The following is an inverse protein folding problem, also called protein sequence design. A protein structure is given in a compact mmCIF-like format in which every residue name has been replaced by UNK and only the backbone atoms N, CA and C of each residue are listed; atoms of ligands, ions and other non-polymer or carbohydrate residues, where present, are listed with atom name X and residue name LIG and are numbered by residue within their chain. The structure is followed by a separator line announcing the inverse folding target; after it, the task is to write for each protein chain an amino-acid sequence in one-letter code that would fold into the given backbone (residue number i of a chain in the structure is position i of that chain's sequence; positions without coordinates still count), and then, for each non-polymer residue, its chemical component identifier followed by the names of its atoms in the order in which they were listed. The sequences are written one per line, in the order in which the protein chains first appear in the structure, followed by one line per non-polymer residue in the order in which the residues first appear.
data_IF_106360934167
#
_entry.id   IF_106360934167
#
_cell.length_a   1.000
_cell.length_b   1.000
_cell.length_c   1.000
_cell.angle_alpha   90.00
_cell.angle_beta   90.00
_cell.angle_gamma   90.00
#
_symmetry.space_group_name_H-M   'P 1'
#
loop_
_entity.id
_entity.type
_entity.pdbx_description
1 polymer ?
#
# COMPACT_ATOMS: atom_id res chain seq x y z
N UNK A 1 -39.48 15.27 -3.67
CA UNK A 1 -40.14 14.09 -4.56
C UNK A 1 -38.82 13.69 -5.43
N UNK A 2 -37.77 15.02 -6.27
CA UNK A 2 -36.72 14.72 -7.08
C UNK A 2 -35.37 14.43 -6.40
N UNK A 3 -35.77 14.49 -5.26
CA UNK A 3 -34.42 14.26 -4.23
C UNK A 3 -34.39 12.91 -3.84
N UNK A 4 -35.09 11.91 -3.62
CA UNK A 4 -35.18 10.77 -3.73
C UNK A 4 -34.72 10.28 -4.62
N UNK A 5 -35.03 10.16 -5.93
CA UNK A 5 -34.94 9.42 -7.00
C UNK A 5 -33.40 9.66 -7.28
N UNK A 6 -32.51 10.86 -6.90
CA UNK A 6 -31.10 11.21 -7.26
C UNK A 6 -30.25 10.06 -6.31
N UNK A 7 -31.10 10.18 -5.31
CA UNK A 7 -30.11 9.37 -4.06
C UNK A 7 -30.24 7.92 -4.52
N UNK A 8 -31.29 7.20 -5.11
CA UNK A 8 -31.23 5.82 -5.10
C UNK A 8 -30.74 5.63 -6.42
N UNK A 9 -30.25 6.48 -7.32
CA UNK A 9 -29.61 6.39 -8.92
C UNK A 9 -27.86 6.19 -8.26
N UNK A 10 -27.61 6.96 -6.97
CA UNK A 10 -26.36 7.31 -7.01
C UNK A 10 -25.93 5.90 -5.89
N UNK A 11 -26.57 5.38 -4.95
CA UNK A 11 -26.56 4.22 -4.31
C UNK A 11 -26.65 3.04 -5.38
N UNK A 12 -27.33 2.59 -6.36
CA UNK A 12 -26.99 1.84 -7.19
C UNK A 12 -25.98 2.12 -8.21
N UNK A 13 -25.55 3.02 -8.59
CA UNK A 13 -23.92 3.09 -9.21
C UNK A 13 -23.09 2.81 -8.16
N UNK A 14 -22.66 3.20 -7.33
CA UNK A 14 -22.07 2.54 -5.69
C UNK A 14 -22.29 1.26 -6.06
N UNK A 15 -23.20 0.61 -5.24
CA UNK A 15 -23.70 -1.23 -5.62
C UNK A 15 -22.62 -1.80 -7.09
N UNK A 16 -22.86 -0.55 -8.18
CA UNK A 16 -22.47 -1.87 -8.99
C UNK A 16 -21.35 -1.70 -9.53
N UNK A 17 -20.22 -0.51 -8.89
CA UNK A 17 -19.10 -0.21 -8.45
C UNK A 17 -18.33 -1.41 -7.87
N UNK A 18 -18.84 -1.54 -6.69
CA UNK A 18 -18.39 -2.45 -5.70
C UNK A 18 -18.67 -3.70 -6.57
N UNK A 19 -20.01 -4.09 -6.98
CA UNK A 19 -19.95 -5.62 -7.46
C UNK A 19 -18.66 -6.26 -8.07
N UNK A 20 -18.21 -4.76 -9.27
CA UNK A 20 -17.59 -5.19 -10.18
C UNK A 20 -15.59 -5.03 -9.55
N UNK A 21 -15.66 -4.02 -8.23
CA UNK A 21 -14.82 -4.70 -7.74
C UNK A 21 -14.63 -5.57 -7.24
N UNK A 22 -15.80 -6.27 -6.69
CA UNK A 22 -15.55 -7.79 -5.95
C UNK A 22 -15.52 -9.15 -6.87
N UNK A 23 -15.90 -8.94 -8.34
CA UNK A 23 -15.96 -9.48 -9.42
C UNK A 23 -14.68 -9.84 -9.86
N UNK A 24 -13.83 -8.49 -9.82
CA UNK A 24 -12.28 -8.57 -10.34
C UNK A 24 -11.61 -9.77 -9.02
N UNK A 25 -11.74 -9.46 -8.11
CA UNK A 25 -11.41 -9.93 -7.00
C UNK A 25 -11.93 -11.83 -7.39
N UNK A 26 -13.04 -11.99 -7.26
CA UNK A 26 -12.96 -13.27 -7.46
C UNK A 26 -13.02 -13.91 -8.75
N UNK A 27 -12.17 -13.29 -9.74
CA UNK A 27 -12.11 -13.79 -10.99
C UNK A 27 -10.33 -13.81 -10.90
N UNK A 28 -9.79 -13.25 -9.83
CA UNK A 28 -8.07 -13.09 -9.32
C UNK A 28 -7.53 -12.72 -10.82
N UNK A 29 -8.43 -11.10 -11.48
CA UNK A 29 -7.61 -10.47 -12.42
C UNK A 29 -6.01 -10.29 -12.61
N UNK A 30 -5.75 -9.99 -10.60
CA UNK A 30 -4.87 -9.28 -10.21
C UNK A 30 -4.88 -7.44 -10.55
N UNK A 31 -6.19 -7.17 -10.83
CA UNK A 31 -6.48 -5.27 -11.25
C UNK A 31 -7.31 -5.27 -9.93
N UNK A 32 -6.78 -5.35 -8.94
CA UNK A 32 -7.49 -4.79 -7.74
C UNK A 32 -6.14 -3.94 -6.78
N UNK A 33 -6.57 -3.27 -5.80
CA UNK A 33 -6.08 -2.72 -4.93
C UNK A 33 -6.76 -2.77 -3.83
N UNK A 34 -6.00 -3.09 -2.47
CA UNK A 34 -6.61 -2.92 -1.38
C UNK A 34 -5.90 -2.75 0.10
N UNK A 35 -6.33 -2.36 1.42
CA UNK A 35 -5.13 -1.73 1.87
C UNK A 35 -4.70 0.06 1.58
N UNK A 36 -4.30 0.45 3.01
CA UNK A 36 -3.84 1.79 2.31
C UNK A 36 -2.53 1.59 1.57
N UNK A 37 -1.49 1.00 2.14
CA UNK A 37 -0.40 0.40 1.65
C UNK A 37 -0.26 0.15 -0.23
N UNK A 38 -0.85 -0.99 -0.64
CA UNK A 38 -1.36 -1.39 -2.06
C UNK A 38 -1.81 -0.10 -2.80
N UNK A 39 -2.62 0.85 -2.03
CA UNK A 39 -3.44 1.75 -2.69
C UNK A 39 -2.87 2.83 -3.12
N UNK A 40 -1.83 2.83 -2.24
CA UNK A 40 -0.70 4.61 -2.25
C UNK A 40 0.83 3.64 -3.00
N UNK A 41 1.13 2.64 -3.51
CA UNK A 41 2.06 2.22 -4.37
C UNK A 41 1.36 2.34 -5.82
N UNK A 42 0.15 1.97 -5.98
CA UNK A 42 -0.65 1.73 -7.01
C UNK A 42 -0.97 3.04 -7.80
N UNK A 43 -1.20 4.30 -6.89
CA UNK A 43 -1.34 5.23 -7.06
C UNK A 43 -0.28 6.21 -7.04
N UNK A 44 1.03 5.93 -6.62
CA UNK A 44 2.55 6.27 -7.60
C UNK A 44 2.94 5.63 -8.80
N UNK A 45 2.59 4.33 -9.08
CA UNK A 45 2.62 4.10 -10.30
C UNK A 45 1.67 4.84 -11.49
N UNK A 46 0.82 5.13 -10.67
CA UNK A 46 -0.95 5.67 -11.75
C UNK A 46 -1.22 4.39 -12.66
N UNK A 47 -1.17 3.19 -12.04
CA UNK A 47 -2.16 2.47 -11.99
C UNK A 47 -3.82 2.32 -12.08
N UNK A 48 -3.71 3.23 -10.93
CA UNK A 48 -5.25 3.14 -10.37
C UNK A 48 -6.41 3.52 -11.26
N UNK A 49 -7.54 3.00 -11.82
CA UNK A 49 -8.88 3.66 -12.56
C UNK A 49 -9.36 4.23 -11.98
N UNK A 50 -9.88 3.16 -10.88
CA UNK A 50 -11.54 3.76 -9.85
C UNK A 50 -10.84 3.24 -8.58
N UNK A 51 -10.71 4.99 -7.81
CA UNK A 51 -10.09 4.64 -6.52
C UNK A 51 -11.56 4.60 -5.83
N UNK A 52 -11.73 3.79 -4.50
CA UNK A 52 -13.01 3.81 -4.41
C UNK A 52 -12.60 3.83 -2.51
N UNK A 53 -13.47 4.93 -2.25
CA UNK A 53 -13.07 5.19 -1.07
C UNK A 53 -14.48 5.35 0.35
N UNK A 54 -14.22 4.41 1.46
CA UNK A 54 -15.31 4.64 2.25
C UNK A 54 -15.65 5.80 2.82
N UNK A 55 -16.41 6.74 2.59
CA UNK A 55 -16.84 8.57 2.82
C UNK A 55 -16.53 8.72 4.74
N UNK A 56 -16.50 7.29 5.74
CA UNK A 56 -16.74 7.62 6.85
C UNK A 56 -15.55 7.04 7.15
N UNK A 57 -14.12 6.97 6.27
CA UNK A 57 -12.88 6.02 6.44
C UNK A 57 -11.81 6.93 7.76
N UNK A 58 -12.00 6.65 8.95
CA UNK A 58 -11.34 7.00 9.92
C UNK A 58 -9.67 6.78 9.67
N UNK A 59 -9.39 7.41 8.94
CA UNK A 59 -8.13 7.37 8.37
C UNK A 59 -7.34 8.70 7.70
N UNK A 60 -5.86 9.23 8.86
CA UNK A 60 -5.45 10.35 9.03
C UNK A 60 -4.35 10.08 8.15
N UNK A 61 -3.86 11.08 7.44
CA UNK A 61 -2.56 11.14 6.71
C UNK A 61 -1.59 12.17 7.60
N UNK A 62 -0.50 11.71 8.50
CA UNK A 62 0.45 12.32 9.23
C UNK A 62 1.82 12.65 8.47
N UNK A 63 2.04 13.91 8.39
CA UNK A 63 3.48 14.22 7.83
C UNK A 63 4.31 14.79 9.56
N UNK A 64 5.49 13.26 9.19
CA UNK A 64 5.91 13.12 10.08
C UNK A 64 7.35 13.45 10.02
N UNK A 65 7.48 14.40 11.01
CA UNK A 65 9.41 14.96 10.93
C UNK A 65 10.00 14.53 11.97
N UNK A 66 11.28 14.07 11.80
CA UNK A 66 12.25 13.78 12.68
C UNK A 66 13.15 14.44 12.90
N UNK A 67 12.98 14.88 13.92
CA UNK A 67 14.18 16.05 14.70
C UNK A 67 15.71 16.14 14.50
N UNK A 68 15.66 14.61 14.36
CA UNK A 68 17.38 14.54 14.34
C UNK A 68 17.26 14.00 13.11
N UNK A 69 17.15 13.62 12.29
CA UNK A 69 17.80 13.43 10.67
C UNK A 69 16.95 14.33 10.00
N UNK A 70 16.08 14.93 10.13
CA UNK A 70 14.73 16.40 9.42
C UNK A 70 14.41 15.43 8.27
N UNK A 71 14.16 14.33 8.04
CA UNK A 71 13.54 13.39 7.18
C UNK A 71 12.28 13.49 7.35
N UNK A 72 11.61 13.82 6.46
CA UNK A 72 9.63 13.84 6.56
C UNK A 72 9.35 12.05 6.26
N UNK A 73 8.75 11.41 7.10
CA UNK A 73 8.38 10.43 7.23
C UNK A 73 6.61 10.56 6.72
N UNK A 74 5.71 9.74 5.89
CA UNK A 74 4.24 10.43 5.48
C UNK A 74 3.80 9.12 5.84
N UNK A 75 3.04 8.99 7.21
CA UNK A 75 2.17 7.58 8.04
C UNK A 75 0.70 7.68 7.87
N UNK A 76 0.30 6.42 7.16
CA UNK A 76 -1.30 6.40 7.54
C UNK A 76 -1.70 6.01 8.65
N UNK A 77 -2.43 6.53 9.41
CA UNK A 77 -2.67 6.07 10.97
C UNK A 77 -4.38 5.74 11.07
N UNK A 78 -4.97 4.88 11.27
CA UNK A 78 -6.32 4.89 11.96
C UNK A 78 -6.18 5.28 13.03
N UNK A 79 -7.62 6.05 13.07
CA UNK A 79 -8.44 6.27 14.72
C UNK A 79 -7.86 5.86 15.79
N UNK A 80 -7.64 4.36 15.38
CA UNK A 80 -7.54 3.61 16.67
C UNK A 80 -6.07 3.19 16.96
N UNK A 81 -5.31 3.67 15.91
CA UNK A 81 -4.08 3.69 16.04
C UNK A 81 -3.08 4.76 16.45
N UNK A 82 -3.93 6.01 16.38
CA UNK A 82 -3.67 6.83 16.58
C UNK A 82 -3.63 7.27 18.23
N UNK A 83 -4.38 5.82 18.78
CA UNK A 83 -4.29 6.19 20.67
C UNK A 83 -3.03 5.08 21.17
N UNK A 84 -2.03 4.52 20.14
CA UNK A 84 -0.80 4.08 20.09
C UNK A 84 0.13 4.77 20.13
N UNK A 85 0.29 5.38 21.30
CA UNK A 85 1.35 6.45 21.01
C UNK A 85 3.31 5.87 20.54
N UNK A 86 3.12 4.28 20.48
CA UNK A 86 4.12 3.51 19.94
C UNK A 86 4.43 4.21 18.17
N UNK A 87 3.37 4.31 17.40
CA UNK A 87 3.32 5.23 16.13
C UNK A 87 3.91 6.84 16.06
N UNK A 88 4.54 7.37 17.27
CA UNK A 88 5.05 8.66 17.58
C UNK A 88 6.33 8.03 17.78
N UNK A 89 6.83 7.04 17.89
CA UNK A 89 7.97 7.03 18.60
C UNK A 89 8.70 5.77 17.47
N UNK A 90 9.57 6.20 16.93
CA UNK A 90 10.30 5.49 15.65
C UNK A 90 11.32 3.99 16.62
N UNK A 91 10.76 3.07 16.10
CA UNK A 91 11.35 1.83 16.52
C UNK A 91 13.15 1.74 16.36
N UNK A 92 13.47 2.36 15.28
CA UNK A 92 14.64 1.89 15.37
C UNK A 92 15.67 3.33 15.36
N UNK A 93 14.99 4.62 15.97
CA UNK A 93 15.74 5.67 16.47
C UNK A 93 15.31 5.93 17.97
N UNK A 94 14.32 5.61 18.46
CA UNK A 94 13.56 6.12 19.79
C UNK A 94 13.26 7.60 19.93
N UNK A 95 13.40 8.11 18.61
CA UNK A 95 12.88 9.66 18.62
C UNK A 95 11.50 10.31 18.79
N UNK A 96 10.93 10.66 19.63
CA UNK A 96 9.87 11.58 19.11
C UNK A 96 9.71 12.25 17.88
N UNK A 97 9.11 11.63 16.99
CA UNK A 97 8.36 12.38 15.66
C UNK A 97 7.62 13.74 15.81
N UNK A 98 7.68 14.50 15.10
CA UNK A 98 6.91 15.47 15.21
C UNK A 98 6.08 16.00 14.37
N UNK A 99 4.49 16.05 14.79
CA UNK A 99 3.61 16.11 13.75
C UNK A 99 3.53 17.31 13.33
N UNK A 100 3.95 17.45 11.72
CA UNK A 100 3.98 18.69 11.18
C UNK A 100 2.73 19.08 10.42
N UNK A 101 2.14 17.91 10.22
CA UNK A 101 0.86 17.82 9.32
C UNK A 101 0.15 17.05 9.55
N UNK A 102 -1.32 17.14 9.87
CA UNK A 102 -2.71 16.35 10.11
C UNK A 102 -3.42 16.35 8.80
N UNK A 103 -3.83 15.83 7.90
CA UNK A 103 -4.98 15.78 7.31
C UNK A 103 -5.88 14.35 7.15
N UNK A 104 -7.04 14.74 6.92
CA UNK A 104 -7.76 13.33 6.53
C UNK A 104 -7.65 12.73 5.09
N UNK A 105 -7.45 11.64 5.21
CA UNK A 105 -6.38 10.90 4.04
C UNK A 105 -7.87 11.06 2.64
N UNK A 106 -9.24 11.16 2.92
CA UNK A 106 -10.42 11.10 2.22
C UNK A 106 -10.04 12.61 1.65
N UNK A 107 -9.74 13.77 2.29
CA UNK A 107 -9.83 14.99 2.16
C UNK A 107 -8.72 15.00 1.07
N UNK A 108 -7.26 14.54 1.28
CA UNK A 108 -6.43 14.78 0.19
C UNK A 108 -6.27 13.95 -0.74
N UNK A 109 -7.24 12.97 -0.62
CA UNK A 109 -7.03 12.13 -2.03
C UNK A 109 -8.32 12.58 -3.14
N UNK A 110 -9.33 13.50 -2.43
CA UNK A 110 -10.34 14.85 -2.96
C UNK A 110 -9.35 15.82 -3.96
N UNK A 111 -8.63 16.20 -2.94
CA UNK A 111 -7.29 17.31 -3.39
C UNK A 111 -6.47 16.68 -4.78
N UNK A 112 -6.02 15.42 -4.35
CA UNK A 112 -4.95 14.77 -5.22
C UNK A 112 -5.49 13.81 -6.35
N UNK A 113 -6.19 13.62 -6.10
CA UNK A 113 -6.90 11.97 -7.40
C UNK A 113 -6.54 12.83 -8.64
N UNK A 114 -6.42 14.10 -9.22
CA UNK A 114 -6.37 15.05 -10.24
C UNK A 114 -5.38 14.33 -10.54
N UNK A 115 -4.06 14.70 -10.26
CA UNK A 115 -2.58 14.27 -10.37
C UNK A 115 -2.43 12.93 -10.99
N UNK A 116 -2.84 12.22 -10.27
CA UNK A 116 -2.83 10.50 -10.68
C UNK A 116 -4.01 9.98 -11.55
N UNK A 117 -4.88 11.43 -12.43
CA UNK A 117 -5.55 10.60 -13.20
C UNK A 117 -6.34 9.49 -13.05
N UNK A 118 -6.89 9.34 -11.97
CA UNK A 118 -7.67 8.42 -11.15
C UNK A 118 -9.44 9.23 -11.17
N UNK A 119 -10.08 7.78 -11.15
CA UNK A 119 -11.47 8.53 -10.83
C UNK A 119 -11.77 8.07 -9.55
N UNK A 120 -11.86 9.07 -8.23
CA UNK A 120 -12.12 8.87 -6.77
C UNK A 120 -14.00 8.84 -6.67
N UNK A 121 -13.99 7.81 -6.33
CA UNK A 121 -15.65 7.44 -6.05
C UNK A 121 -15.91 6.93 -4.68
N UNK A 122 -17.12 7.63 -4.03
CA UNK A 122 -16.94 7.32 -2.25
C UNK A 122 -18.31 6.54 -2.31
N UNK A 123 -18.01 5.68 -1.27
CA UNK A 123 -19.02 4.31 -0.98
C UNK A 123 -19.29 4.76 0.99
N UNK A 124 -20.62 4.08 0.72
CA UNK A 124 -21.12 4.13 2.02
C UNK A 124 -21.42 2.29 2.43
N UNK A 125 -21.67 2.28 3.87
CA UNK A 125 -21.66 0.49 4.39
C UNK A 125 -23.61 0.37 4.38
N UNK A 126 -23.97 0.79 3.54
CA UNK A 126 -25.57 1.02 3.44
C UNK A 126 -26.03 -0.34 2.84
N UNK A 127 -24.87 -0.59 2.09
CA UNK A 127 -25.32 -2.19 0.70
C UNK A 127 -24.47 -3.18 1.60
N UNK A 128 -24.76 -4.10 1.26
CA UNK A 128 -24.48 -5.25 1.95
C UNK A 128 -22.83 -5.65 0.55
N UNK A 129 -22.63 -5.01 -0.08
CA UNK A 129 -21.45 -5.05 -0.68
C UNK A 129 -20.25 -3.64 -0.22
N UNK A 130 -21.07 -2.81 0.03
CA UNK A 130 -20.17 -1.64 0.96
C UNK A 130 -19.84 -1.86 2.40
N UNK A 131 -20.71 -2.95 3.36
CA UNK A 131 -20.15 -3.84 4.42
C UNK A 131 -19.19 -5.03 4.03
N UNK A 132 -19.26 -5.61 3.27
CA UNK A 132 -18.08 -6.10 3.23
C UNK A 132 -16.82 -5.84 2.64
N UNK A 133 -17.11 -4.26 1.77
CA UNK A 133 -16.01 -3.34 1.65
C UNK A 133 -15.03 -3.15 2.60
N UNK A 134 -16.25 -2.41 3.13
CA UNK A 134 -15.27 -1.89 5.05
C UNK A 134 -14.71 -2.84 5.81
N UNK A 135 -15.46 -3.87 6.11
CA UNK A 135 -14.86 -5.33 6.65
C UNK A 135 -13.99 -5.80 6.39
N UNK A 136 -13.93 -6.21 4.77
CA UNK A 136 -13.08 -7.22 4.32
C UNK A 136 -11.72 -6.62 3.82
N UNK A 137 -12.10 -5.11 3.58
CA UNK A 137 -11.05 -4.49 2.27
C UNK A 137 -10.24 -3.18 3.37
N UNK A 138 -11.15 -2.72 4.36
CA UNK A 138 -10.59 -2.14 5.28
C UNK A 138 -10.98 -0.49 4.83
N UNK A 139 -11.90 -0.12 4.14
CA UNK A 139 -12.84 0.75 3.38
C UNK A 139 -11.79 1.44 2.34
N UNK A 140 -10.84 1.12 1.92
CA UNK A 140 -9.89 1.85 0.86
C UNK A 140 -9.75 0.24 -0.05
N UNK A 141 -9.91 1.17 -1.76
CA UNK A 141 -9.40 0.06 -2.45
C UNK A 141 -9.69 0.56 -3.99
N UNK A 142 -9.21 -0.38 -4.78
CA UNK A 142 -9.03 0.24 -5.89
C UNK A 142 -9.47 -0.80 -7.40
N UNK A 143 -9.62 -0.22 -8.48
CA UNK A 143 -9.54 -1.17 -9.71
C UNK A 143 -8.59 -0.72 -10.51
N UNK A 144 -7.89 -0.97 -10.99
CA UNK A 144 -6.72 -1.19 -11.60
C UNK A 144 -6.75 -0.58 -13.19
N UNK A 145 -5.97 -0.12 -13.76
CA UNK A 145 -5.76 -0.62 -15.20
C UNK A 145 -5.34 -1.47 -15.98
N UNK A 146 -4.34 -2.11 -15.27
CA UNK A 146 -3.43 -2.79 -15.75
C UNK A 146 -3.26 -3.76 -13.90
N UNK A 147 -2.45 -5.29 -14.07
CA UNK A 147 -2.18 -5.84 -13.09
C UNK A 147 -1.07 -5.57 -12.63
N UNK A 148 -1.26 -5.34 -11.30
CA UNK A 148 -0.20 -4.83 -10.61
C UNK A 148 0.30 -5.95 -9.39
N UNK A 149 1.07 -6.48 -9.81
CA UNK A 149 1.87 -7.70 -8.56
C UNK A 149 2.66 -6.64 -7.56
N UNK A 150 1.39 -6.14 -6.40
CA UNK A 150 1.67 -6.11 -5.12
C UNK A 150 3.16 -6.97 -4.72
N UNK A 151 2.52 -8.03 -3.84
CA UNK A 151 4.11 -9.23 -3.89
C UNK A 151 5.37 -9.11 -4.45
N UNK A 152 5.19 -8.80 -5.76
CA UNK A 152 7.28 -8.56 -6.25
C UNK A 152 7.20 -7.28 -5.45
N UNK A 153 6.28 -6.38 -5.97
CA UNK A 153 7.01 -4.73 -5.43
C UNK A 153 7.23 -4.55 -3.79
N UNK A 154 6.60 -5.35 -3.02
CA UNK A 154 7.13 -5.57 -1.82
C UNK A 154 8.66 -6.28 -1.83
N UNK A 155 8.72 -7.60 -2.43
CA UNK A 155 9.75 -8.46 -2.45
C UNK A 155 10.98 -7.62 -2.98
N UNK A 156 10.65 -6.22 -3.82
CA UNK A 156 11.77 -5.61 -4.62
C UNK A 156 11.95 -4.60 -4.01
N UNK A 157 11.32 -3.96 -2.75
CA UNK A 157 11.74 -3.09 -1.89
C UNK A 157 12.68 -3.73 -0.60
N UNK A 158 12.02 -4.71 -0.61
CA UNK A 158 13.40 -5.73 0.80
C UNK A 158 14.91 -6.30 -0.34
N UNK A 159 14.85 -6.72 -1.27
CA UNK A 159 15.99 -6.96 -2.21
C UNK A 159 16.77 -5.78 -2.16
N UNK A 160 15.99 -4.20 -2.52
CA UNK A 160 16.76 -3.18 -2.92
C UNK A 160 17.52 -2.49 -1.82
N UNK A 161 17.19 -3.30 -0.50
CA UNK A 161 18.23 -2.64 0.71
C UNK A 161 19.36 -4.22 1.11
N UNK A 162 19.64 -4.65 -0.30
CA UNK A 162 21.11 -5.98 0.10
C UNK A 162 22.03 -5.71 -0.99
N UNK A 163 21.81 -4.45 -1.87
CA UNK A 163 22.96 -4.27 -2.71
C UNK A 163 23.67 -3.11 -2.75
N UNK A 164 24.20 -3.29 -1.62
CA UNK A 164 24.88 -1.20 -1.19
C UNK A 164 26.04 -2.20 0.18
N UNK A 165 26.42 -3.43 0.40
CA UNK A 165 27.89 -3.72 1.13
C UNK A 165 28.34 -5.37 0.97
N UNK A 166 28.78 -4.91 -0.11
CA UNK A 166 30.44 -5.61 -0.14
C UNK A 166 31.45 -5.44 -0.81
N UNK A 167 32.28 -4.95 -0.70
CA UNK A 167 34.33 -4.43 -1.08
C UNK A 167 34.51 -5.62 -2.55
N UNK A 168 34.58 -5.30 -3.25
CA UNK A 168 36.86 -4.54 -3.74
C UNK A 168 37.46 -6.02 -3.14
N UNK A 169 38.30 -6.01 -4.19
CA UNK A 169 39.54 -6.76 -3.60
C UNK A 169 39.49 -7.90 -3.54
N UNK A 170 40.89 -8.62 -4.34
CA UNK A 170 42.02 -9.43 -4.92
C UNK A 170 42.43 -10.33 -3.49
N UNK A 171 42.56 -11.09 -4.55
CA UNK A 171 43.92 -12.10 -5.01
C UNK A 171 44.80 -12.91 -3.94
N UNK A 172 45.06 -14.25 -4.60
CA UNK A 172 46.23 -14.71 -4.07
C UNK A 172 46.23 -16.06 -3.51
N UNK A 173 46.32 -17.17 -4.58
CA UNK A 173 46.78 -18.65 -3.77
C UNK A 173 47.01 -19.33 -2.30
N UNK A 174 46.58 -20.67 -2.91
CA UNK A 174 47.66 -21.29 -2.05
C UNK A 174 47.74 -23.27 -2.99
N UNK A 175 48.08 -23.28 -3.22
CA UNK A 175 48.50 -24.94 -3.92
C UNK A 175 48.54 -25.71 -2.94
N UNK A 176 47.97 -26.68 -2.77
CA UNK A 176 47.98 -28.15 -1.69
C UNK A 176 47.90 -29.28 -2.14
N UNK A 177 49.05 -30.14 -3.61
CA UNK A 177 49.18 -31.59 -3.01
C UNK A 177 47.54 -32.63 -3.23
N UNK A 178 47.49 -32.58 -3.57
CA UNK A 178 46.38 -34.40 -3.99
C UNK A 178 47.36 -35.70 -4.12
N UNK A 179 47.30 -37.07 -3.24
CA UNK A 179 47.85 -37.54 -2.95
C UNK A 179 48.03 -39.00 -3.67
N UNK A 180 49.56 -39.31 -4.27
CA UNK A 180 49.57 -40.74 -4.83
C UNK A 180 49.31 -41.87 -4.12
N UNK A 181 49.13 -43.53 -4.76
CA UNK A 181 48.39 -44.04 -3.93
C UNK A 181 46.87 -44.99 -3.81
N UNK A 182 46.66 -45.57 -4.51
CA UNK A 182 47.44 -47.27 -4.89
C UNK A 182 46.06 -47.43 -5.53
N UNK A 183 46.60 -47.95 -7.29
CA UNK A 183 45.62 -48.53 -7.73
C UNK A 183 46.60 -50.25 -7.93
N UNK A 184 46.85 -50.98 -7.52
CA UNK A 184 47.33 -52.61 -7.83
C UNK A 184 45.62 -53.56 -7.97
N UNK A 185 45.73 -54.11 -9.08
CA UNK A 185 45.11 -54.90 -9.89
C UNK A 185 45.44 -55.95 -10.92
N UNK A 186 46.03 -56.96 -10.17
CA UNK A 186 46.28 -58.22 -11.07
C UNK A 186 45.59 -58.84 -12.26
#
# INVERSE_FOLDING_TARGET
MSADALGAVKLMKEKKLLQKFMDEISQDTGRFCFMVDDTMKALELGAIENLIIWENLSVNRFELRNTSTQETSIIHLTTEQEANDNFFHDTETGVELEVVEKEEFVEWMANNYKQFGCKLEFVTDRSSEGTQFVKGFGGIGGILRWKVDFVELNNFEDQGKHDNDDDSDSDDSADEYDFDDDDFGF
#
